data_IF_216121801747
#
_entry.id   IF_216121801747
#
_cell.length_a   1.000
_cell.length_b   1.000
_cell.length_c   1.000
_cell.angle_alpha   90.00
_cell.angle_beta   90.00
_cell.angle_gamma   90.00
#
_symmetry.space_group_name_H-M   'P 1'
#
loop_
_entity.id
_entity.type
_entity.pdbx_description
1 polymer ?
#
# COMPACT_ATOMS: atom_id res chain seq x y z
N UNK A 1 9.74 -0.33 -28.30
CA UNK A 1 8.98 0.38 -27.07
C UNK A 1 10.70 0.07 -26.14
N UNK A 2 10.34 1.50 -25.61
CA UNK A 2 11.31 1.48 -24.41
C UNK A 2 11.22 0.67 -23.23
N UNK A 3 12.15 0.27 -22.61
CA UNK A 3 12.11 -0.52 -21.52
C UNK A 3 12.00 0.44 -20.31
N UNK A 4 11.29 -0.14 -19.41
CA UNK A 4 10.86 0.56 -18.27
C UNK A 4 12.10 1.12 -17.37
N UNK A 5 12.39 2.13 -16.74
CA UNK A 5 12.99 2.94 -15.79
C UNK A 5 13.37 2.06 -14.91
N UNK A 6 12.11 1.61 -14.37
CA UNK A 6 11.74 0.81 -13.22
C UNK A 6 10.70 -0.05 -12.94
N UNK A 7 11.29 -1.48 -12.25
CA UNK A 7 10.03 -2.76 -12.34
C UNK A 7 9.99 -2.93 -10.61
N UNK A 8 9.14 -2.86 -9.98
CA UNK A 8 8.66 -3.12 -8.92
C UNK A 8 7.29 -4.03 -8.74
N UNK A 9 7.36 -4.35 -7.34
CA UNK A 9 5.96 -5.80 -7.15
C UNK A 9 5.13 -4.22 -6.48
N UNK A 10 3.56 -4.59 -6.54
CA UNK A 10 2.59 -4.44 -5.50
C UNK A 10 3.20 -4.47 -4.22
N UNK A 11 2.79 -2.99 -3.60
CA UNK A 11 2.63 -3.38 -2.22
C UNK A 11 1.60 -3.56 -1.77
N UNK A 12 0.38 -3.84 -2.96
CA UNK A 12 -0.84 -4.67 -1.74
C UNK A 12 -0.49 -5.91 -2.22
N UNK A 13 -1.24 -6.86 -1.12
CA UNK A 13 -1.41 -7.74 -1.43
C UNK A 13 -2.35 -8.58 -2.19
N UNK A 14 -2.79 -7.67 -2.61
CA UNK A 14 -3.97 -8.18 -4.00
C UNK A 14 -4.27 -7.36 -4.95
N UNK A 15 -5.11 -7.57 -5.79
CA UNK A 15 -4.94 -6.70 -7.54
C UNK A 15 -5.40 -5.32 -7.14
N UNK A 16 -4.50 -4.74 -7.72
CA UNK A 16 -4.73 -3.04 -7.74
C UNK A 16 -6.15 -3.08 -8.85
N UNK A 17 -6.88 -1.83 -8.21
CA UNK A 17 -8.48 -1.56 -8.65
C UNK A 17 -8.00 0.05 -9.26
N UNK A 18 -7.22 1.01 -8.88
CA UNK A 18 -6.91 2.08 -9.29
C UNK A 18 -5.71 2.90 -9.02
N UNK A 19 -5.46 3.68 -9.78
CA UNK A 19 -4.01 4.31 -9.42
C UNK A 19 -4.40 5.79 -9.68
N UNK A 20 -3.84 6.98 -8.91
CA UNK A 20 -4.37 8.24 -9.22
C UNK A 20 -2.74 9.29 -9.04
N UNK A 21 -2.24 9.85 -9.62
CA UNK A 21 -1.06 10.31 -9.32
C UNK A 21 -0.93 11.80 -8.51
N UNK A 22 -0.18 12.44 -7.86
CA UNK A 22 -0.39 13.53 -7.26
C UNK A 22 0.02 14.56 -8.00
N UNK A 23 -0.64 16.02 -7.73
CA UNK A 23 -0.61 17.42 -8.95
C UNK A 23 0.97 17.47 -9.15
N UNK A 24 1.38 17.43 -8.15
CA UNK A 24 3.16 17.63 -8.48
C UNK A 24 3.95 16.93 -9.07
N UNK A 25 3.33 15.55 -9.76
CA UNK A 25 3.90 14.42 -10.66
C UNK A 25 5.39 13.53 -9.82
N UNK A 26 4.68 14.11 -8.82
CA UNK A 26 6.24 12.89 -7.36
C UNK A 26 6.15 12.13 -7.14
N UNK A 27 4.78 11.55 -7.18
CA UNK A 27 4.42 10.46 -6.08
C UNK A 27 3.23 10.09 -6.86
N UNK A 28 2.63 8.88 -6.31
CA UNK A 28 1.48 8.10 -6.89
C UNK A 28 0.81 7.38 -5.83
N UNK A 29 -0.53 7.00 -6.03
CA UNK A 29 -1.51 6.51 -4.95
C UNK A 29 -1.98 5.01 -5.74
N UNK A 30 -1.40 3.76 -5.00
CA UNK A 30 -2.08 2.80 -5.67
C UNK A 30 -3.37 2.21 -4.50
N UNK A 31 -4.11 1.85 -5.08
CA UNK A 31 -5.54 0.75 -4.58
C UNK A 31 -5.93 -0.66 -4.42
N UNK A 32 -6.34 -1.71 -4.15
CA UNK A 32 -6.71 -2.72 -3.95
C UNK A 32 -8.09 -2.88 -4.48
N UNK A 33 -8.80 -3.94 -4.57
CA UNK A 33 -9.77 -3.95 -4.90
C UNK A 33 -10.76 -4.42 -3.21
N UNK A 34 -9.89 -4.98 -2.51
CA UNK A 34 -10.36 -4.85 -1.03
C UNK A 34 -10.49 -3.35 0.08
N UNK A 35 -9.71 -2.50 -0.37
CA UNK A 35 -9.87 -0.88 -0.11
C UNK A 35 -8.87 -0.73 0.50
N UNK A 36 -7.37 -1.43 0.20
CA UNK A 36 -6.56 -0.92 0.87
C UNK A 36 -5.94 -0.17 -0.25
N UNK A 37 -4.69 0.77 0.71
CA UNK A 37 -4.38 1.97 -0.16
C UNK A 37 -2.58 2.35 -0.07
N UNK A 38 -2.13 2.71 -0.63
CA UNK A 38 -0.60 2.73 -0.59
C UNK A 38 -0.01 3.58 -1.57
N UNK A 39 0.87 4.63 -1.06
CA UNK A 39 1.26 5.62 -1.65
C UNK A 39 3.22 5.15 -1.79
N UNK A 40 3.31 5.38 -3.01
CA UNK A 40 4.22 5.20 -3.93
C UNK A 40 5.07 6.22 -4.19
N UNK A 41 6.49 6.01 -3.68
CA UNK A 41 8.39 6.44 -3.86
C UNK A 41 8.48 6.71 -5.51
N UNK A 42 8.18 7.70 -6.01
CA UNK A 42 8.72 7.59 -7.78
C UNK A 42 10.60 7.87 -7.35
N UNK A 43 10.86 8.46 -6.46
CA UNK A 43 12.39 8.39 -6.12
C UNK A 43 12.77 7.45 -4.62
N UNK A 44 13.20 6.18 -5.07
CA UNK A 44 13.37 5.21 -3.90
C UNK A 44 14.20 5.51 -2.72
N UNK A 45 15.06 6.95 -2.76
CA UNK A 45 15.49 7.31 -1.72
C UNK A 45 14.53 7.64 -0.80
N UNK A 46 13.59 8.47 -0.91
CA UNK A 46 12.29 8.76 -0.34
C UNK A 46 11.71 7.61 0.56
N UNK A 47 11.54 6.47 0.13
CA UNK A 47 10.96 5.32 0.88
C UNK A 47 12.04 5.16 2.02
N UNK A 48 11.05 5.55 3.35
CA UNK A 48 11.77 5.18 4.24
C UNK A 48 11.01 5.43 5.76
N UNK A 49 10.15 4.67 5.61
CA UNK A 49 9.44 3.76 6.84
C UNK A 49 8.12 3.20 6.92
N UNK A 50 8.58 1.80 6.42
CA UNK A 50 7.32 0.78 6.36
C UNK A 50 6.61 0.39 7.74
N UNK A 51 5.60 1.64 7.94
CA UNK A 51 4.79 1.47 8.66
C UNK A 51 3.81 0.26 7.76
N UNK A 52 3.58 -1.24 8.22
CA UNK A 52 3.05 -1.84 7.79
C UNK A 52 1.82 -1.80 8.92
N UNK A 53 0.62 -1.43 7.75
CA UNK A 53 -0.81 -2.09 7.73
C UNK A 53 -1.39 -2.27 9.32
N UNK A 54 -2.20 -1.13 9.99
CA UNK A 54 -2.72 -1.48 11.32
C UNK A 54 -3.49 -2.04 10.72
N UNK A 55 -3.63 -3.89 11.05
CA UNK A 55 -4.78 -4.72 11.21
C UNK A 55 -5.09 -4.71 12.92
N UNK A 56 -6.31 -3.64 13.07
CA UNK A 56 -7.06 -3.77 14.54
C UNK A 56 -7.32 -4.73 14.20
N UNK A 57 -6.62 -5.84 15.16
CA UNK A 57 -7.11 -6.83 15.77
C UNK A 57 -8.55 -6.80 16.40
N UNK A 58 -9.45 -7.59 16.25
CA UNK A 58 -10.51 -7.99 17.40
C UNK A 58 -10.48 -8.24 18.48
N UNK A 59 -10.68 -7.60 19.36
CA UNK A 59 -10.47 -8.23 20.67
C UNK A 59 -11.26 -9.06 21.36
N UNK A 60 -10.89 -10.37 21.30
CA UNK A 60 -11.83 -11.63 21.65
C UNK A 60 -11.94 -11.23 23.49
N UNK A 61 -13.13 -11.32 23.79
CA UNK A 61 -13.42 -11.34 24.69
C UNK A 61 -13.42 -12.77 25.04
N UNK A 62 -12.75 -13.11 26.54
CA UNK A 62 -12.42 -14.42 27.04
C UNK A 62 -13.88 -14.17 27.88
N UNK A 63 -14.69 -15.55 27.36
CA UNK A 63 -15.95 -15.79 28.69
C UNK A 63 -15.38 -16.85 29.50
N UNK A 64 -14.96 -16.27 30.55
CA UNK A 64 -14.70 -17.37 31.70
C UNK A 64 -15.86 -18.56 31.73
N UNK A 65 -15.51 -19.65 31.21
CA UNK A 65 -16.23 -21.04 32.16
C UNK A 65 -16.17 -20.80 33.66
N UNK A 66 -17.07 -21.36 34.53
CA UNK A 66 -16.87 -21.54 35.60
C UNK A 66 -17.73 -23.18 35.41
#
# INVERSE_FOLDING_TARGET
MREPEQTRESPLKYQARALSIFPSGDDFVVSSIEGRVAVEYVDPKRTRASASSSTIAPSTVATGAS
#
